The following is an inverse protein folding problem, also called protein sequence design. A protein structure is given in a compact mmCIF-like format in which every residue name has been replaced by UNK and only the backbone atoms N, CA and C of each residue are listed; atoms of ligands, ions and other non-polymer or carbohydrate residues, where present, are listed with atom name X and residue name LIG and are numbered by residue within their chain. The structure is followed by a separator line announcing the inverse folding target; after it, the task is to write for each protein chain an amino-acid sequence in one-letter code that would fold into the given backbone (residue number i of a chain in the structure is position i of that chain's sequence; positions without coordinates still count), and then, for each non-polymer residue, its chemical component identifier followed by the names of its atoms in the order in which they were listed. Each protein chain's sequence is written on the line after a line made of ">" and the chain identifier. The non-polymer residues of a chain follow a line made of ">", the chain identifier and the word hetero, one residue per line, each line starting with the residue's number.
data_IF_917035840671
#
_entry.id   IF_917035840671
#
_cell.length_a   1.000
_cell.length_b   1.000
_cell.length_c   1.000
_cell.angle_alpha   90.00
_cell.angle_beta   90.00
_cell.angle_gamma   90.00
#
_symmetry.space_group_name_H-M   'P 1'
#
loop_
_entity.id
_entity.type
_entity.pdbx_description
1 polymer ?
#
# COMPACT_ATOMS: atom_id res chain seq x y z
N UNK A 1 -18.70 -10.98 -0.03
CA UNK A 1 -18.66 -9.39 -1.37
C UNK A 1 -17.16 -9.65 -1.11
N UNK A 2 -16.75 -9.26 -2.58
CA UNK A 2 -15.32 -9.19 -2.48
C UNK A 2 -14.69 -8.08 -2.42
N UNK A 3 -13.66 -7.88 -1.29
CA UNK A 3 -12.97 -6.74 -0.94
C UNK A 3 -11.97 -6.36 -1.83
N UNK A 4 -11.04 -5.04 -1.16
CA UNK A 4 -9.55 -5.18 -1.09
C UNK A 4 -9.23 -3.91 -1.35
N UNK A 5 -7.88 -3.52 -1.63
CA UNK A 5 -7.13 -2.14 -1.30
C UNK A 5 -6.64 -1.70 -3.06
N UNK A 6 -6.80 -0.19 -2.48
CA UNK A 6 -6.58 0.17 -3.55
C UNK A 6 -5.43 1.60 -2.93
N UNK A 7 -3.94 1.66 -3.92
CA UNK A 7 -3.28 2.08 -2.91
C UNK A 7 -2.94 3.19 -4.15
N UNK A 8 -2.73 4.83 -3.83
CA UNK A 8 -1.78 5.41 -4.30
C UNK A 8 -0.58 6.01 -3.22
N UNK A 9 0.29 5.94 -4.18
CA UNK A 9 1.41 7.06 -3.43
C UNK A 9 1.67 8.05 -4.29
N UNK A 10 1.93 8.77 -3.27
CA UNK A 10 2.54 10.41 -3.74
C UNK A 10 3.69 10.71 -3.91
N UNK A 11 4.70 11.38 -4.83
CA UNK A 11 5.88 11.83 -4.62
C UNK A 11 5.93 13.07 -3.75
N UNK A 12 7.19 13.46 -3.47
CA UNK A 12 7.48 15.03 -3.37
C UNK A 12 6.94 15.78 -4.60
N UNK A 13 7.42 15.38 -5.86
CA UNK A 13 7.00 16.14 -7.17
C UNK A 13 6.00 14.98 -8.16
N UNK A 14 6.38 15.42 -9.35
CA UNK A 14 5.08 15.23 -10.25
C UNK A 14 6.48 13.19 -11.07
N UNK A 15 7.22 13.64 -11.00
CA UNK A 15 8.96 12.63 -11.28
C UNK A 15 9.30 11.95 -10.62
N UNK A 16 8.94 12.15 -9.14
CA UNK A 16 9.27 11.00 -8.12
C UNK A 16 9.30 9.65 -8.45
N UNK A 17 10.85 9.25 -8.96
CA UNK A 17 10.88 7.60 -8.68
C UNK A 17 10.49 7.40 -8.06
N UNK A 18 10.41 7.17 -6.66
CA UNK A 18 10.51 6.53 -5.99
C UNK A 18 8.76 6.11 -5.98
N UNK A 19 8.14 6.56 -6.40
CA UNK A 19 6.52 5.65 -6.50
C UNK A 19 6.37 4.91 -7.40
N UNK A 20 7.30 4.93 -8.89
CA UNK A 20 7.27 3.58 -9.53
C UNK A 20 7.83 2.50 -9.10
N UNK A 21 7.15 1.45 -9.59
CA UNK A 21 7.62 0.38 -9.10
C UNK A 21 7.70 0.16 -7.82
N UNK A 22 7.26 0.58 -6.58
CA UNK A 22 7.79 1.00 -5.65
C UNK A 22 7.16 -1.13 -4.85
N UNK A 23 8.33 -1.23 -4.01
CA UNK A 23 8.18 -2.66 -3.30
C UNK A 23 7.10 -2.07 -2.04
N UNK A 24 6.44 -2.88 -1.56
CA UNK A 24 5.53 -2.61 -0.72
C UNK A 24 5.56 -4.21 0.16
N UNK A 25 5.45 -4.36 1.00
CA UNK A 25 4.44 -5.63 2.40
C UNK A 25 3.18 -5.31 2.70
N UNK A 26 2.87 -6.05 2.73
CA UNK A 26 1.57 -6.52 3.16
C UNK A 26 1.29 -7.64 4.34
N UNK A 27 1.44 -6.96 5.78
CA UNK A 27 0.88 -8.31 6.49
C UNK A 27 -0.47 -8.48 7.14
N UNK A 28 -1.05 -9.88 7.31
CA UNK A 28 -1.80 -9.30 9.00
C UNK A 28 -1.62 -8.98 9.86
N UNK A 29 -2.89 -8.97 10.64
CA UNK A 29 -2.37 -8.53 12.31
C UNK A 29 -1.58 -9.11 12.86
N UNK A 30 -1.81 -10.67 12.63
CA UNK A 30 -1.24 -11.72 13.49
C UNK A 30 -0.41 -12.31 12.89
N UNK A 31 0.52 -11.38 11.96
CA UNK A 31 1.63 -12.10 11.17
C UNK A 31 1.84 -13.28 9.98
N UNK A 32 0.49 -14.09 10.16
CA UNK A 32 -0.04 -15.18 9.52
C UNK A 32 0.39 -15.45 8.28
N UNK A 33 -0.18 -13.93 7.68
CA UNK A 33 0.17 -13.94 5.77
C UNK A 33 1.02 -12.82 5.60
N UNK A 34 1.99 -12.54 4.78
CA UNK A 34 2.80 -11.32 4.09
C UNK A 34 3.04 -11.29 2.61
N UNK A 35 2.53 -10.41 1.99
CA UNK A 35 2.28 -10.73 0.23
C UNK A 35 3.44 -9.69 0.17
N UNK A 36 3.73 -10.06 -0.84
CA UNK A 36 5.06 -8.66 -1.29
C UNK A 36 4.21 -8.06 -2.72
N UNK A 37 4.30 -7.10 -2.73
CA UNK A 37 3.36 -5.77 -3.75
C UNK A 37 4.30 -4.81 -4.66
N UNK A 38 3.70 -4.50 -5.30
CA UNK A 38 4.59 -3.43 -6.50
C UNK A 38 3.80 -2.43 -7.10
N UNK A 39 4.10 -1.28 -7.10
CA UNK A 39 2.98 -0.50 -7.67
C UNK A 39 3.44 -0.44 -9.24
N UNK A 40 2.48 0.31 -9.82
CA UNK A 40 2.58 0.41 -11.70
C UNK A 40 3.38 1.62 -11.38
N UNK A 41 3.84 2.26 -12.74
CA UNK A 41 4.16 3.15 -13.43
C UNK A 41 4.28 4.40 -12.59
N UNK A 42 2.27 5.00 -12.54
CA UNK A 42 2.30 5.62 -11.78
C UNK A 42 1.73 5.82 -10.30
N UNK A 43 2.43 4.85 -9.39
CA UNK A 43 2.59 4.66 -7.83
C UNK A 43 1.08 4.09 -6.86
N UNK A 44 0.69 3.52 -8.60
CA UNK A 44 -0.72 2.90 -7.66
C UNK A 44 -1.15 1.35 -7.98
N UNK A 45 -1.51 0.88 -7.13
CA UNK A 45 -1.61 -1.01 -6.83
C UNK A 45 -3.17 -0.93 -6.63
N UNK A 46 -3.71 -2.23 -7.00
CA UNK A 46 -4.79 -2.17 -6.77
C UNK A 46 -5.08 -3.97 -6.58
N UNK A 47 -5.05 -4.47 -5.26
CA UNK A 47 -5.55 -6.38 -5.04
C UNK A 47 -6.43 -6.08 -4.20
N UNK A 48 -6.81 -7.39 -4.49
CA UNK A 48 -8.07 -8.26 -3.82
C UNK A 48 -7.49 -8.69 -2.72
N UNK A 49 -8.69 -8.33 -0.91
CA UNK A 49 -7.80 -8.85 -0.28
C UNK A 49 -9.31 -9.54 0.80
N UNK A 50 -8.97 -10.39 1.61
CA UNK A 50 -10.39 -10.79 2.13
C UNK A 50 -10.26 -9.75 3.80
N UNK A 51 -11.60 -9.76 3.98
CA UNK A 51 -12.18 -8.86 5.28
C UNK A 51 -10.92 -9.45 6.41
N UNK A 52 -10.83 -8.43 7.35
CA UNK A 52 -9.19 -8.42 8.13
C UNK A 52 -8.53 -7.07 8.36
N UNK A 53 -7.78 -6.97 9.64
CA UNK A 53 -6.52 -6.33 9.90
C UNK A 53 -5.19 -6.46 9.12
N UNK A 54 -5.08 -5.65 8.63
CA UNK A 54 -3.60 -5.22 7.89
C UNK A 54 -2.59 -4.25 8.18
N UNK A 55 -1.34 -4.59 8.03
CA UNK A 55 -0.23 -3.30 8.04
C UNK A 55 0.28 -3.57 6.81
N UNK A 56 0.64 -2.49 6.80
CA UNK A 56 1.34 -1.83 4.82
C UNK A 56 2.46 -1.24 5.31
N UNK A 57 3.83 -2.16 4.56
CA UNK A 57 4.94 -1.79 4.88
C UNK A 57 5.62 -1.28 3.99
N UNK A 58 6.67 0.20 3.45
CA UNK A 58 6.98 0.41 2.43
C UNK A 58 8.12 0.93 3.33
N UNK A 59 9.43 1.12 2.65
CA UNK A 59 10.66 1.05 3.34
C UNK A 59 10.82 3.06 3.38
N UNK A 60 10.33 3.24 2.00
CA UNK A 60 10.46 4.71 2.21
C UNK A 60 9.36 5.57 3.12
N UNK A 61 8.56 5.21 3.88
CA UNK A 61 7.37 5.32 4.73
C UNK A 61 6.81 5.10 5.92
N UNK A 62 6.25 5.39 6.93
CA UNK A 62 5.41 5.05 7.98
C UNK A 62 4.91 3.60 7.44
N UNK A 63 4.69 3.02 8.54
CA UNK A 63 3.36 1.67 8.37
C UNK A 63 2.25 2.30 8.49
N UNK A 64 1.14 1.58 7.76
CA UNK A 64 -0.14 2.31 7.24
C UNK A 64 -0.76 0.65 7.86
N UNK A 65 -1.74 1.09 8.94
CA UNK A 65 -2.91 -0.12 9.41
C UNK A 65 -3.95 0.24 8.90
N UNK A 66 -5.17 -0.59 8.48
CA UNK A 66 -6.03 -0.53 8.18
C UNK A 66 -6.55 -1.73 8.23
N UNK A 67 -8.21 -1.92 8.29
CA UNK A 67 -9.37 -2.75 8.47
C UNK A 67 -9.92 -3.07 6.99
N UNK A 68 -10.37 -4.05 6.21
CA UNK A 68 -11.09 -4.53 4.89
C UNK A 68 -12.05 -5.08 5.49
N UNK A 69 -13.67 -4.70 5.79
CA UNK A 69 -14.67 -5.21 5.75
C UNK A 69 -15.73 -6.10 4.84
N UNK A 70 -15.89 -4.80 4.15
CA UNK A 70 -16.66 -4.59 2.80
C UNK A 70 -16.46 -3.57 1.86
N UNK A 71 -16.26 -4.26 0.83
CA UNK A 71 -15.77 -2.98 -0.62
C UNK A 71 -13.80 -2.83 -0.53
N UNK A 72 -14.14 -1.97 -0.98
CA UNK A 72 -12.78 -1.53 -1.69
C UNK A 72 -12.34 -0.31 -0.65
N UNK A 73 -10.76 -0.36 0.07
CA UNK A 73 -10.20 0.20 0.74
C UNK A 73 -9.26 1.04 -0.18
N UNK A 74 -9.36 2.74 0.18
CA UNK A 74 -8.26 3.54 -0.54
C UNK A 74 -7.17 4.57 0.39
N UNK A 75 -6.23 3.12 0.41
CA UNK A 75 -5.16 4.06 1.06
C UNK A 75 -4.16 4.96 0.69
N UNK A 76 -3.38 6.04 0.72
CA UNK A 76 -3.14 7.13 0.11
C UNK A 76 -1.41 7.55 1.30
N UNK A 77 -0.11 7.07 0.67
CA UNK A 77 1.12 7.87 1.35
C UNK A 77 1.30 8.35 0.55
N UNK A 78 2.16 9.85 1.15
CA UNK A 78 2.86 10.31 0.39
C UNK A 78 4.31 10.38 1.29
N UNK A 79 5.05 9.96 0.19
CA UNK A 79 6.54 9.83 0.68
C UNK A 79 6.97 11.18 1.21
N UNK A 80 7.53 11.22 2.11
CA UNK A 80 9.16 12.28 2.47
C UNK A 80 9.95 13.08 1.66
N UNK A 81 10.46 13.91 1.85
CA UNK A 81 11.43 14.48 1.01
C UNK A 81 12.54 13.31 0.64
N UNK A 82 13.41 13.33 -0.37
CA UNK A 82 14.79 13.12 -0.04
C UNK A 82 15.77 13.75 0.55
N UNK A 83 16.19 13.02 1.98
CA UNK A 83 17.50 13.60 2.91
C UNK A 83 18.50 14.00 2.28
#
# INVERSE_FOLDING_TARGET
>A
MAGGLRLALDGTSHDDRRVRFARLSLSSADDSHEIALVTDAQGRLRCRLPPGDYRLHLDAAAEQRFEVVDGWITVRIQLPPEA
#
